data_IF_313305959732
#
_entry.id   IF_313305959732
#
_cell.length_a   1.000
_cell.length_b   1.000
_cell.length_c   1.000
_cell.angle_alpha   90.00
_cell.angle_beta   90.00
_cell.angle_gamma   90.00
#
_symmetry.space_group_name_H-M   'P 1'
#
loop_
_entity.id
_entity.type
_entity.pdbx_description
1 polymer ?
#
# COMPACT_ATOMS: atom_id res chain seq x y z
N UNK A 1 -39.57 41.33 37.36
CA UNK A 1 -39.88 40.08 36.28
C UNK A 1 -38.52 40.89 35.61
N UNK A 2 -37.30 40.18 35.43
CA UNK A 2 -36.24 40.51 34.65
C UNK A 2 -36.60 39.44 33.27
N UNK A 3 -36.18 40.13 32.09
CA UNK A 3 -36.95 39.47 30.84
C UNK A 3 -35.72 38.00 30.18
N UNK A 4 -36.26 36.95 29.65
CA UNK A 4 -36.06 35.82 29.50
C UNK A 4 -35.01 36.02 27.82
N UNK A 5 -34.65 37.12 27.69
CA UNK A 5 -33.88 37.29 26.14
C UNK A 5 -32.09 37.36 26.49
N UNK A 6 -31.56 37.18 27.66
CA UNK A 6 -30.38 37.10 27.61
C UNK A 6 -29.53 35.93 27.91
N UNK A 7 -30.18 34.91 28.25
CA UNK A 7 -29.68 33.51 28.44
C UNK A 7 -29.14 32.74 26.61
N UNK A 8 -30.09 32.86 26.04
CA UNK A 8 -30.30 32.85 24.64
C UNK A 8 -28.80 32.76 23.66
N UNK A 9 -28.31 34.22 23.98
CA UNK A 9 -27.07 34.17 23.19
C UNK A 9 -26.02 34.07 24.06
N UNK A 10 -25.84 33.99 25.11
CA UNK A 10 -24.68 33.21 25.76
C UNK A 10 -24.27 31.51 25.34
N UNK A 11 -25.09 31.02 25.33
CA UNK A 11 -24.75 29.82 25.23
C UNK A 11 -24.40 29.11 23.39
N UNK A 12 -25.24 30.29 22.63
CA UNK A 12 -25.49 30.16 20.98
C UNK A 12 -23.56 30.58 20.70
N UNK A 13 -23.39 32.02 21.43
CA UNK A 13 -21.58 31.73 21.60
C UNK A 13 -20.71 30.56 22.11
N UNK A 14 -21.05 30.30 22.74
CA UNK A 14 -20.02 28.73 23.34
C UNK A 14 -19.91 27.78 22.23
N UNK A 15 -20.72 27.56 21.39
CA UNK A 15 -20.84 26.45 20.96
C UNK A 15 -20.44 27.06 19.31
N UNK A 16 -20.23 27.94 19.06
CA UNK A 16 -19.85 28.45 17.99
C UNK A 16 -18.03 28.34 18.08
N UNK A 17 -17.52 29.15 19.26
CA UNK A 17 -16.22 29.25 19.70
C UNK A 17 -15.80 27.48 19.41
N UNK A 18 -16.64 25.94 20.06
CA UNK A 18 -16.54 24.50 20.32
C UNK A 18 -16.31 24.11 19.34
N UNK A 19 -16.91 24.72 18.41
CA UNK A 19 -16.85 23.99 16.52
C UNK A 19 -15.65 24.74 15.72
N UNK A 20 -15.05 25.72 16.04
CA UNK A 20 -13.86 26.01 15.90
C UNK A 20 -12.63 25.75 16.16
N UNK A 21 -12.38 25.17 16.86
CA UNK A 21 -11.28 24.38 17.51
C UNK A 21 -11.17 23.03 17.49
N UNK A 22 -12.40 22.72 16.48
CA UNK A 22 -12.54 21.05 15.90
C UNK A 22 -11.78 20.80 14.54
N UNK A 23 -11.33 21.60 13.95
CA UNK A 23 -10.80 22.12 12.45
C UNK A 23 -8.76 22.29 12.54
N UNK A 24 -8.36 21.31 14.40
CA UNK A 24 -7.01 20.86 14.91
C UNK A 24 -6.79 19.72 13.37
N UNK A 25 -6.09 20.60 11.81
CA UNK A 25 -5.57 19.73 10.74
C UNK A 25 -4.71 18.95 11.92
N UNK A 26 -5.20 17.27 11.92
CA UNK A 26 -4.21 16.26 12.09
C UNK A 26 -3.45 16.55 10.79
N UNK A 27 -2.49 17.17 10.22
CA UNK A 27 -1.22 17.05 9.78
C UNK A 27 -0.68 15.85 9.87
N UNK A 28 -1.20 14.63 8.69
CA UNK A 28 -0.03 13.95 8.89
C UNK A 28 1.13 13.93 8.74
N UNK A 29 1.93 14.16 9.88
CA UNK A 29 3.64 13.71 9.53
C UNK A 29 3.67 12.76 9.14
N UNK A 30 3.72 12.99 7.37
CA UNK A 30 4.80 12.21 6.65
C UNK A 30 6.14 11.48 7.95
N UNK A 31 5.98 9.83 8.20
CA UNK A 31 7.15 9.42 8.69
C UNK A 31 8.00 8.12 7.86
N UNK A 32 9.20 9.17 7.46
CA UNK A 32 10.39 7.95 6.64
C UNK A 32 9.58 6.25 7.60
N UNK A 33 9.45 5.63 6.79
CA UNK A 33 9.72 4.25 7.18
C UNK A 33 11.05 4.02 6.64
N UNK A 34 11.89 3.46 7.98
CA UNK A 34 12.88 3.08 7.60
C UNK A 34 13.31 1.41 7.30
N UNK A 35 13.67 1.33 6.14
CA UNK A 35 13.57 0.10 5.74
C UNK A 35 14.50 -0.88 6.43
N UNK A 36 15.10 -2.24 6.49
CA UNK A 36 15.69 -2.60 6.95
C UNK A 36 17.26 -2.19 6.40
N UNK A 37 18.13 -2.50 6.54
CA UNK A 37 19.52 -2.64 6.08
C UNK A 37 19.86 -3.72 4.98
N UNK A 38 20.00 -2.89 4.41
CA UNK A 38 20.47 -3.71 3.17
C UNK A 38 21.86 -4.28 3.31
N UNK A 39 22.61 -5.66 2.92
CA UNK A 39 23.58 -6.30 3.03
C UNK A 39 24.70 -5.09 2.25
N UNK A 40 25.72 -4.58 2.70
CA UNK A 40 26.62 -3.98 2.12
C UNK A 40 27.37 -4.11 0.51
N UNK A 41 27.03 -3.74 -0.59
CA UNK A 41 27.68 -3.70 -1.87
C UNK A 41 28.48 -2.66 -2.53
N UNK A 42 29.44 -2.90 -2.94
CA UNK A 42 30.82 -2.32 -2.72
C UNK A 42 30.51 -0.64 -3.88
N UNK A 43 30.86 0.54 -3.54
CA UNK A 43 31.08 1.63 -4.50
C UNK A 43 31.10 2.12 -5.96
N UNK A 44 29.96 1.95 -6.17
CA UNK A 44 29.76 2.35 -7.42
C UNK A 44 29.16 3.87 -7.69
N UNK A 45 29.68 4.96 -8.26
CA UNK A 45 29.29 6.14 -8.70
C UNK A 45 27.78 6.59 -8.60
N UNK A 46 27.30 7.34 -7.94
CA UNK A 46 25.48 7.15 -8.25
C UNK A 46 25.03 7.76 -9.03
N UNK A 47 24.71 6.61 -10.44
CA UNK A 47 24.48 7.14 -11.11
C UNK A 47 22.59 7.31 -10.85
N UNK A 48 22.12 7.86 -11.41
CA UNK A 48 20.34 8.53 -11.07
C UNK A 48 19.64 7.13 -11.18
N UNK A 49 19.17 6.37 -10.04
CA UNK A 49 18.35 5.56 -10.42
C UNK A 49 17.45 5.58 -11.94
N UNK A 50 17.82 4.69 -12.53
CA UNK A 50 16.59 4.32 -13.46
C UNK A 50 15.33 4.46 -13.33
N UNK A 51 14.44 5.39 -13.91
CA UNK A 51 13.25 5.07 -13.57
C UNK A 51 11.95 3.41 -14.11
N UNK A 52 11.34 2.95 -13.35
CA UNK A 52 11.38 1.33 -13.39
C UNK A 52 10.76 1.73 -15.00
N UNK A 53 11.04 0.67 -15.64
CA UNK A 53 10.68 0.38 -17.17
C UNK A 53 9.30 -0.07 -17.13
N UNK A 54 8.60 0.20 -18.23
CA UNK A 54 7.11 0.19 -18.52
C UNK A 54 6.72 -1.25 -18.38
N UNK A 55 7.90 -2.14 -18.03
CA UNK A 55 7.46 -3.33 -17.97
C UNK A 55 7.62 -4.22 -16.49
N UNK A 56 8.31 -3.35 -15.68
CA UNK A 56 7.73 -3.12 -14.22
C UNK A 56 7.39 -2.57 -13.43
N UNK A 57 6.54 -1.55 -14.00
CA UNK A 57 5.37 -0.77 -13.85
C UNK A 57 4.42 -0.96 -13.42
N UNK A 58 4.29 -1.47 -11.98
CA UNK A 58 3.37 -1.99 -11.50
C UNK A 58 1.80 -1.28 -11.61
N UNK A 59 2.10 0.22 -11.72
CA UNK A 59 0.52 0.50 -12.20
C UNK A 59 -0.12 0.23 -12.51
N UNK A 60 -0.03 -0.29 -13.77
CA UNK A 60 -1.61 -1.17 -14.58
C UNK A 60 -2.12 -2.04 -13.42
N UNK A 61 -1.29 -2.94 -12.55
CA UNK A 61 -1.47 -4.23 -11.79
C UNK A 61 -2.36 -3.47 -10.86
N UNK A 62 -1.66 -2.36 -9.97
CA UNK A 62 -2.26 -2.15 -8.97
C UNK A 62 -3.60 -1.36 -9.11
N UNK A 63 -3.59 -0.51 -10.56
CA UNK A 63 -5.27 -0.05 -10.92
C UNK A 63 -6.01 -0.95 -10.84
N UNK A 64 -6.09 -2.13 -12.09
CA UNK A 64 -6.42 -3.56 -11.87
C UNK A 64 -6.79 -4.23 -10.76
N UNK A 65 -6.32 -4.13 -10.00
CA UNK A 65 -6.97 -4.61 -8.38
C UNK A 65 -7.43 -3.87 -7.61
N UNK A 66 -7.79 -1.95 -7.93
CA UNK A 66 -8.53 -1.27 -7.47
C UNK A 66 -8.14 0.05 -6.32
N UNK A 67 -6.60 -0.53 -6.36
CA UNK A 67 -5.93 0.70 -6.42
C UNK A 67 -5.53 2.21 -6.81
N UNK A 68 -5.49 3.32 -6.02
CA UNK A 68 -5.05 4.33 -6.94
C UNK A 68 -3.57 4.31 -7.05
N UNK A 69 -3.49 4.18 -8.60
CA UNK A 69 -1.89 4.19 -9.29
C UNK A 69 -1.71 5.33 -10.08
N UNK A 70 -0.64 5.77 -9.98
CA UNK A 70 0.13 6.50 -11.30
C UNK A 70 1.37 6.37 -11.37
N UNK A 71 1.80 6.05 -12.88
CA UNK A 71 3.46 6.06 -13.63
C UNK A 71 3.85 7.26 -13.35
N UNK A 72 4.65 7.34 -13.81
CA UNK A 72 5.81 8.60 -14.28
C UNK A 72 4.82 10.04 -15.17
N UNK A 73 5.40 11.23 -14.74
CA UNK A 73 6.22 11.64 -14.35
C UNK A 73 6.44 11.78 -12.56
N UNK A 74 5.00 11.68 -11.98
CA UNK A 74 5.23 11.33 -10.34
C UNK A 74 4.36 10.52 -9.97
N UNK A 75 5.32 9.23 -9.65
CA UNK A 75 4.70 7.37 -9.49
C UNK A 75 3.93 7.87 -8.15
N UNK A 76 2.85 7.34 -7.96
CA UNK A 76 2.24 7.30 -6.47
C UNK A 76 1.71 5.96 -6.35
N UNK A 77 1.47 4.91 -5.33
CA UNK A 77 0.29 3.80 -5.42
C UNK A 77 -0.12 4.19 -3.79
N UNK A 78 -1.23 4.02 -3.73
CA UNK A 78 -2.22 4.10 -2.36
C UNK A 78 -3.87 3.29 -2.76
N UNK A 79 -4.92 3.73 -1.60
CA UNK A 79 -6.05 3.06 -1.42
C UNK A 79 -6.90 4.14 -0.62
N UNK A 80 -8.29 3.89 -0.67
CA UNK A 80 -8.82 4.38 0.51
C UNK A 80 -9.46 3.59 1.21
N UNK A 81 -9.72 3.73 2.11
CA UNK A 81 -10.60 2.86 3.41
C UNK A 81 -11.74 4.03 3.89
N UNK A 82 -12.62 2.74 4.31
CA UNK A 82 -13.45 3.35 4.98
C UNK A 82 -13.90 2.87 6.67
N UNK A 83 -14.21 3.93 7.63
CA UNK A 83 -15.11 3.50 8.90
C UNK A 83 -15.78 3.91 9.39
N UNK A 84 -16.69 3.67 10.22
CA UNK A 84 -17.29 4.32 10.82
C UNK A 84 -17.69 5.43 11.46
N UNK A 85 -18.34 6.38 11.30
CA UNK A 85 -18.27 7.55 12.82
C UNK A 85 -19.50 7.58 13.42
N UNK A 86 -19.42 8.68 14.45
CA UNK A 86 -20.67 8.90 14.91
C UNK A 86 -21.71 10.40 14.12
N UNK A 87 -20.82 10.66 13.25
CA UNK A 87 -21.17 11.88 12.81
C UNK A 87 -22.70 11.06 12.30
N UNK A 88 -23.67 12.31 12.13
CA UNK A 88 -24.71 11.27 11.52
C UNK A 88 -24.80 11.55 9.87
N UNK A 89 -25.12 10.69 9.33
CA UNK A 89 -25.09 9.95 7.61
C UNK A 89 -23.72 10.33 6.73
N UNK A 90 -22.81 9.72 7.92
CA UNK A 90 -21.77 10.32 7.33
C UNK A 90 -20.54 8.61 7.43
N UNK A 91 -19.13 8.31 6.71
CA UNK A 91 -18.51 7.61 6.47
C UNK A 91 -17.16 8.32 6.77
N UNK A 92 -16.40 7.73 7.82
CA UNK A 92 -14.66 7.86 8.05
C UNK A 92 -14.01 7.75 6.46
N UNK A 93 -13.55 8.20 6.27
CA UNK A 93 -12.59 8.02 4.74
C UNK A 93 -11.53 8.41 4.86
N UNK A 94 -10.62 7.78 4.54
CA UNK A 94 -9.16 7.77 4.65
C UNK A 94 -8.58 7.34 3.50
N UNK A 95 -7.69 8.61 2.82
CA UNK A 95 -7.11 8.39 1.40
C UNK A 95 -5.84 8.00 1.90
N UNK A 96 -4.67 6.85 1.22
CA UNK A 96 -3.26 6.54 1.69
C UNK A 96 -2.27 6.86 0.61
N UNK A 97 -1.34 7.14 0.62
CA UNK A 97 -0.59 7.34 -0.58
C UNK A 97 0.72 6.74 -0.58
N UNK A 98 1.35 5.73 -1.11
CA UNK A 98 3.01 5.81 -1.14
C UNK A 98 3.76 6.28 -2.33
N UNK A 99 4.71 7.38 -1.63
CA UNK A 99 5.66 8.25 -2.85
C UNK A 99 6.76 8.06 -2.97
N UNK A 100 7.66 6.66 -3.91
CA UNK A 100 9.43 7.07 -3.37
C UNK A 100 9.84 8.02 -3.25
N UNK A 101 10.72 7.71 -2.92
CA UNK A 101 12.38 8.90 -2.23
C UNK A 101 12.50 9.45 -3.75
N UNK A 102 13.02 8.33 -4.18
CA UNK A 102 13.73 8.84 -5.54
C UNK A 102 12.33 9.45 -6.64
N UNK A 103 11.32 9.69 -6.41
CA UNK A 103 10.60 10.43 -7.28
C UNK A 103 10.32 11.89 -6.90
N UNK A 104 11.32 12.55 -5.60
CA UNK A 104 10.89 13.84 -5.16
C UNK A 104 12.18 14.85 -5.72
N UNK A 105 11.99 15.61 -5.80
CA UNK A 105 13.30 16.48 -5.93
C UNK A 105 13.90 17.62 -4.43
N UNK A 106 14.81 16.64 -3.93
CA UNK A 106 15.40 17.03 -3.02
C UNK A 106 16.56 18.29 -3.07
N UNK A 107 16.21 19.42 -2.43
CA UNK A 107 17.69 20.49 -2.30
C UNK A 107 18.11 19.95 -0.65
N UNK A 108 19.33 20.62 -0.67
CA UNK A 108 20.08 20.64 0.74
C UNK A 108 19.88 21.64 1.54
N UNK A 109 19.08 21.56 3.05
CA UNK A 109 18.90 22.53 3.77
C UNK A 109 19.41 21.75 4.59
N UNK A 110 20.79 23.10 5.61
CA UNK A 110 22.22 22.75 5.90
C UNK A 110 22.81 21.44 5.88
N UNK A 111 22.48 20.92 6.96
CA UNK A 111 23.04 19.39 7.10
C UNK A 111 21.85 17.97 6.71
N UNK A 112 20.95 18.26 6.22
CA UNK A 112 19.27 17.54 5.36
C UNK A 112 19.51 17.80 4.21
N UNK A 113 18.51 17.07 4.04
CA UNK A 113 17.86 17.04 2.46
C UNK A 113 16.36 17.21 2.51
N UNK A 114 15.94 18.36 1.90
CA UNK A 114 13.92 18.47 1.97
C UNK A 114 13.60 18.24 0.92
N UNK A 115 12.21 17.67 0.47
CA UNK A 115 11.45 17.95 -0.63
C UNK A 115 10.54 18.14 -0.12
N UNK A 116 9.62 19.74 -0.79
CA UNK A 116 8.33 19.93 -0.91
C UNK A 116 7.51 18.59 -2.00
N UNK A 117 5.88 18.23 -1.55
CA UNK A 117 5.08 17.93 -2.14
C UNK A 117 3.32 18.31 -1.50
N UNK A 118 3.06 18.35 -3.21
CA UNK A 118 1.59 18.74 -2.84
C UNK A 118 0.48 17.58 -3.15
N UNK A 119 -0.53 16.95 -2.48
CA UNK A 119 -1.42 15.98 -2.78
C UNK A 119 -2.45 17.27 -2.82
N UNK A 120 -3.06 16.63 -3.69
CA UNK A 120 -4.64 17.30 -4.14
C UNK A 120 -5.64 16.40 -4.49
N UNK A 121 -6.66 16.46 -3.74
CA UNK A 121 -7.73 15.73 -3.47
C UNK A 121 -9.12 16.14 -3.98
N UNK A 122 -9.91 15.96 -5.49
CA UNK A 122 -11.01 16.70 -5.78
C UNK A 122 -12.53 15.29 -5.71
N UNK A 123 -12.93 15.45 -4.87
CA UNK A 123 -14.01 14.96 -4.72
C UNK A 123 -15.54 15.59 -5.92
N UNK A 124 -16.22 14.66 -7.08
CA UNK A 124 -17.10 15.00 -7.54
C UNK A 124 -18.26 14.34 -7.48
N UNK A 125 -20.06 14.66 -7.20
CA UNK A 125 -20.69 14.45 -7.17
C UNK A 125 -21.77 14.19 -8.56
N UNK A 126 -22.20 13.12 -9.60
CA UNK A 126 -23.48 14.15 -10.97
C UNK A 126 -22.14 14.85 -11.53
N UNK A 127 -21.08 15.11 -11.77
CA UNK A 127 -20.33 16.26 -12.85
C UNK A 127 -19.22 17.08 -11.84
N UNK A 128 -20.27 17.51 -10.74
CA UNK A 128 -19.93 18.72 -9.80
C UNK A 128 -18.69 18.62 -9.04
N UNK A 129 -18.22 19.42 -8.50
CA UNK A 129 -16.91 19.26 -7.28
C UNK A 129 -17.74 19.56 -6.20
N UNK A 130 -17.39 18.89 -5.24
CA UNK A 130 -18.46 18.57 -3.78
C UNK A 130 -17.52 18.90 -3.12
N UNK A 131 -15.96 18.43 -2.80
CA UNK A 131 -14.96 18.70 -2.07
C UNK A 131 -13.95 18.63 -3.25
N UNK A 132 -13.04 19.59 -2.58
CA UNK A 132 -11.84 19.60 -3.02
C UNK A 132 -10.68 19.94 -1.38
N UNK A 133 -9.89 19.68 -1.72
CA UNK A 133 -8.46 19.44 -0.69
C UNK A 133 -6.91 19.74 -1.27
N UNK A 134 -6.29 20.23 -0.98
CA UNK A 134 -4.45 20.37 -1.01
C UNK A 134 -3.96 20.44 0.33
N UNK A 135 -3.32 19.12 0.13
CA UNK A 135 -2.42 19.05 1.31
C UNK A 135 -0.64 19.27 0.93
N UNK A 136 -0.19 20.27 1.60
CA UNK A 136 1.16 20.40 1.49
C UNK A 136 2.33 19.78 2.34
N UNK A 137 3.41 18.77 2.20
CA UNK A 137 3.94 18.08 3.02
C UNK A 137 5.53 18.51 2.18
N UNK A 138 6.12 18.21 3.53
CA UNK A 138 7.42 18.22 3.47
C UNK A 138 8.33 16.99 3.91
N UNK A 139 9.40 16.55 3.03
CA UNK A 139 10.07 15.08 3.71
C UNK A 139 11.48 15.93 3.99
N UNK A 140 12.52 14.97 5.14
CA UNK A 140 13.42 15.64 5.47
C UNK A 140 14.41 14.04 5.34
N UNK A 141 15.52 14.03 4.72
CA UNK A 141 15.64 12.71 4.89
C UNK A 141 17.82 13.55 5.47
N UNK A 142 18.61 12.44 5.85
CA UNK A 142 19.84 12.80 6.83
C UNK A 142 20.58 12.51 5.59
N UNK A 143 20.48 11.90 4.96
CA UNK A 143 21.91 11.51 3.86
C UNK A 143 21.21 11.86 2.39
N UNK A 144 22.21 12.14 1.24
CA UNK A 144 22.04 12.41 0.04
C UNK A 144 21.51 10.79 -0.73
N UNK A 145 22.11 9.62 0.07
CA UNK A 145 21.73 8.22 -0.40
C UNK A 145 20.45 8.13 -0.44
N UNK A 146 19.91 8.31 0.51
CA UNK A 146 18.18 8.47 0.83
C UNK A 146 17.48 8.95 0.25
N UNK A 147 17.61 10.20 -0.51
CA UNK A 147 16.97 10.84 -1.59
C UNK A 147 17.09 10.10 -2.79
N UNK A 148 17.67 9.02 -3.26
CA UNK A 148 17.85 8.54 -4.19
C UNK A 148 17.03 6.76 -4.39
N UNK A 149 16.52 6.64 -3.00
CA UNK A 149 16.16 5.42 -2.14
C UNK A 149 14.37 4.97 -3.14
N UNK A 150 14.49 4.00 -3.68
CA UNK A 150 13.19 2.77 -4.48
C UNK A 150 12.41 2.50 -3.30
N UNK A 151 13.14 1.82 -2.25
CA UNK A 151 12.61 1.22 -1.81
C UNK A 151 12.03 2.41 -0.29
N UNK A 152 12.69 2.88 0.07
CA UNK A 152 12.25 4.01 0.83
C UNK A 152 10.81 4.62 -0.08
N UNK A 153 9.75 5.03 0.88
CA UNK A 153 8.46 5.97 0.72
C UNK A 153 8.33 6.60 1.59
N UNK A 154 7.52 8.13 0.83
CA UNK A 154 6.82 8.72 1.89
C UNK A 154 5.20 8.11 2.17
N UNK A 155 5.00 7.98 3.06
CA UNK A 155 3.19 7.86 3.13
C UNK A 155 2.75 9.18 3.63
N UNK A 156 1.86 9.77 2.80
CA UNK A 156 0.44 10.34 2.60
C UNK A 156 -0.66 9.61 3.17
N UNK A 157 -1.51 10.62 4.54
CA UNK A 157 -2.84 9.80 4.75
C UNK A 157 -3.30 10.99 4.86
N UNK A 158 -4.94 10.92 4.17
CA UNK A 158 -5.42 12.23 4.50
C UNK A 158 -7.11 11.69 5.01
N UNK A 159 -7.44 11.73 6.50
CA UNK A 159 -8.53 11.89 6.86
C UNK A 159 -9.68 12.69 6.73
N UNK A 160 -10.94 12.27 5.93
CA UNK A 160 -11.93 13.08 6.31
C UNK A 160 -13.40 12.23 6.41
N UNK A 161 -14.18 13.21 6.58
CA UNK A 161 -16.16 12.77 6.96
C UNK A 161 -16.44 12.88 5.37
N UNK A 162 -17.41 11.95 4.89
CA UNK A 162 -18.08 11.97 3.50
C UNK A 162 -19.00 11.45 3.88
N UNK A 163 -20.48 12.47 2.89
CA UNK A 163 -21.83 11.60 3.09
C UNK A 163 -21.35 9.98 2.23
N UNK A 164 -22.24 9.05 2.41
CA UNK A 164 -22.74 8.04 1.50
C UNK A 164 -22.86 8.18 0.23
N UNK A 165 -22.13 7.37 -0.57
CA UNK A 165 -22.99 7.63 -2.37
C UNK A 165 -21.79 7.39 -3.13
N UNK A 166 -21.77 7.77 -4.61
CA UNK A 166 -21.08 7.65 -5.45
C UNK A 166 -20.45 8.86 -5.90
N UNK A 167 -19.15 8.35 -5.90
CA UNK A 167 -17.93 9.92 -6.30
C UNK A 167 -17.20 9.15 -6.99
N UNK A 168 -16.64 10.66 -8.14
CA UNK A 168 -15.45 10.66 -8.73
C UNK A 168 -14.31 10.88 -7.69
N UNK A 169 -13.63 10.31 -7.73
CA UNK A 169 -11.81 11.15 -6.76
C UNK A 169 -11.33 11.31 -7.59
N UNK A 170 -11.07 12.62 -7.79
CA UNK A 170 -9.24 12.41 -8.68
C UNK A 170 -8.16 12.96 -7.42
N UNK A 171 -7.05 12.20 -7.68
CA UNK A 171 -5.97 12.70 -6.82
C UNK A 171 -4.76 12.91 -7.27
N UNK A 172 -4.41 14.13 -7.15
CA UNK A 172 -2.87 14.38 -7.74
C UNK A 172 -1.82 14.48 -6.77
N UNK A 173 -0.56 14.38 -7.32
CA UNK A 173 0.48 14.46 -6.76
C UNK A 173 1.84 14.94 -7.36
N UNK A 174 1.73 16.42 -7.20
CA UNK A 174 2.60 17.36 -7.10
C UNK A 174 3.95 17.21 -6.35
N UNK A 175 5.17 17.31 -7.33
CA UNK A 175 6.39 17.32 -6.49
C UNK A 175 6.90 19.19 -6.90
N UNK A 176 6.67 19.57 -5.43
CA UNK A 176 6.93 21.00 -5.60
C UNK A 176 8.25 21.41 -6.20
N UNK A 177 9.20 21.13 -5.98
CA UNK A 177 10.62 21.40 -6.56
C UNK A 177 10.68 20.95 -7.99
N UNK A 178 10.31 19.92 -8.58
CA UNK A 178 10.27 20.16 -10.22
C UNK A 178 9.42 20.65 -11.29
N UNK A 179 8.13 20.48 -10.48
CA UNK A 179 6.13 20.88 -10.61
C UNK A 179 6.03 19.67 -11.46
N UNK A 180 6.55 18.44 -11.38
CA UNK A 180 6.14 17.23 -11.99
C UNK A 180 4.87 16.79 -11.71
N UNK A 181 3.97 16.22 -12.05
CA UNK A 181 2.59 16.26 -11.37
C UNK A 181 2.26 15.14 -12.37
N UNK A 182 1.18 13.68 -11.97
CA UNK A 182 0.46 12.62 -12.03
C UNK A 182 -0.72 12.84 -11.19
N UNK A 183 -1.78 12.39 -12.06
CA UNK A 183 -3.29 12.39 -11.75
C UNK A 183 -3.55 11.05 -12.06
N UNK A 184 -4.76 10.56 -11.34
CA UNK A 184 -5.49 8.98 -11.13
C UNK A 184 -6.89 9.63 -10.86
N UNK A 185 -7.84 9.17 -11.37
CA UNK A 185 -9.22 9.58 -11.26
C UNK A 185 -9.82 7.84 -11.40
N UNK A 186 -10.66 8.15 -9.92
CA UNK A 186 -11.21 6.46 -9.46
C UNK A 186 -12.70 6.76 -9.39
N UNK A 187 -13.59 6.26 -9.71
CA UNK A 187 -14.77 6.07 -8.91
C UNK A 187 -15.05 5.15 -8.46
N UNK A 188 -15.56 5.68 -6.92
CA UNK A 188 -16.06 5.02 -5.88
C UNK A 188 -17.07 5.01 -5.64
N UNK A 189 -17.86 4.09 -4.42
CA UNK A 189 -18.91 4.25 -3.53
C UNK A 189 -18.57 4.53 -2.23
N UNK A 190 -18.76 5.19 -1.57
CA UNK A 190 -19.12 5.79 0.22
C UNK A 190 -19.80 4.62 0.55
N UNK A 191 -19.36 3.73 1.02
CA UNK A 191 -21.01 2.81 2.29
C UNK A 191 -21.17 3.23 3.94
N UNK A 192 -22.62 2.87 3.63
CA UNK A 192 -23.09 3.73 5.07
C UNK A 192 -22.32 2.36 5.98
N UNK A 193 -21.98 2.70 6.83
CA UNK A 193 -21.41 2.03 8.25
C UNK A 193 -22.17 2.12 9.56
N UNK A 194 -22.16 1.40 9.81
CA UNK A 194 -22.63 1.14 11.57
C UNK A 194 -24.13 1.41 11.59
N UNK A 195 -24.96 1.22 10.62
CA UNK A 195 -26.33 1.40 10.68
C UNK A 195 -26.69 0.00 10.96
N UNK A 196 -26.17 -1.19 10.14
CA UNK A 196 -26.04 -2.98 10.41
C UNK A 196 -25.17 -3.40 10.65
N UNK A 197 -25.10 -4.96 10.99
CA UNK A 197 -23.94 -5.35 11.18
C UNK A 197 -22.69 -5.29 9.65
N UNK A 198 -22.38 -4.97 9.87
CA UNK A 198 -21.24 -4.22 8.81
C UNK A 198 -19.61 -4.64 9.31
N UNK A 199 -18.77 -3.89 7.97
CA UNK A 199 -17.46 -3.85 8.53
C UNK A 199 -16.50 -3.04 7.96
N UNK A 200 -15.73 -2.13 8.51
CA UNK A 200 -14.80 -1.17 8.18
C UNK A 200 -14.06 -2.08 6.22
N UNK A 201 -13.44 -1.43 5.44
CA UNK A 201 -12.61 -1.77 4.60
C UNK A 201 -11.57 -2.57 5.55
N UNK A 202 -10.54 -3.50 5.49
CA UNK A 202 -9.77 -4.05 5.80
C UNK A 202 -8.38 -2.90 5.35
N UNK A 203 -7.65 -3.18 6.34
CA UNK A 203 -6.23 -1.99 5.95
C UNK A 203 -4.92 -2.88 5.64
N UNK A 204 -4.06 -3.32 5.06
CA UNK A 204 -3.19 -3.71 5.20
C UNK A 204 -1.91 -2.57 6.15
N UNK A 205 -1.41 -2.24 7.54
CA UNK A 205 -0.78 -1.51 7.80
C UNK A 205 0.65 -1.80 8.62
N UNK A 206 1.20 -0.54 8.65
CA UNK A 206 2.51 -0.57 9.65
C UNK A 206 2.31 -0.63 10.45
N UNK A 207 1.54 0.82 11.24
CA UNK A 207 1.38 0.69 12.65
C UNK A 207 -0.20 0.83 12.91
N UNK A 208 -0.68 0.68 13.62
CA UNK A 208 -2.41 0.66 14.44
C UNK A 208 -2.25 0.60 15.79
N UNK A 209 -3.24 1.55 16.24
CA UNK A 209 -3.47 1.33 17.51
C UNK A 209 -5.25 0.98 17.70
N UNK A 210 -5.55 0.14 17.77
CA UNK A 210 -6.80 -0.10 17.73
C UNK A 210 -7.99 0.72 18.10
N UNK A 211 -8.38 1.05 17.40
CA UNK A 211 -10.16 2.13 17.86
C UNK A 211 -11.17 1.94 19.08
N UNK A 212 -11.05 2.31 20.03
CA UNK A 212 -12.49 2.16 21.17
C UNK A 212 -13.82 2.84 20.90
N UNK A 213 -13.96 3.62 19.82
CA UNK A 213 -15.02 4.38 19.79
C UNK A 213 -15.00 4.92 18.27
N UNK A 214 -16.12 4.99 17.73
CA UNK A 214 -16.85 5.32 16.46
C UNK A 214 -16.55 7.07 16.25
N UNK A 215 -16.37 7.52 17.61
CA UNK A 215 -15.99 9.19 17.84
C UNK A 215 -14.25 9.56 17.85
N UNK A 216 -13.50 8.21 18.05
CA UNK A 216 -12.11 8.19 18.08
C UNK A 216 -11.64 8.72 16.69
N UNK A 217 -10.35 9.34 16.58
CA UNK A 217 -9.80 9.24 15.34
C UNK A 217 -9.11 7.75 15.56
N UNK A 218 -9.02 7.53 13.67
CA UNK A 218 -8.45 6.31 13.20
C UNK A 218 -6.59 6.35 13.11
N UNK A 219 -6.17 6.06 14.46
CA UNK A 219 -4.84 5.88 14.42
C UNK A 219 -3.82 4.96 13.76
N UNK A 220 -3.78 4.80 12.57
CA UNK A 220 -3.44 3.78 11.63
C UNK A 220 -2.23 4.37 10.26
N UNK A 221 -1.30 3.75 10.66
CA UNK A 221 -0.33 3.90 9.34
C UNK A 221 -0.57 2.57 8.16
N UNK A 222 -1.08 3.08 7.15
CA UNK A 222 -1.44 2.24 5.96
C UNK A 222 -0.21 1.52 5.53
N UNK A 223 -0.26 0.14 4.93
CA UNK A 223 1.01 -0.35 4.28
C UNK A 223 0.30 0.10 2.57
N UNK A 224 0.47 1.43 2.42
CA UNK A 224 -0.58 1.69 0.76
C UNK A 224 0.17 0.65 -0.11
N UNK A 225 1.14 0.15 -0.01
CA UNK A 225 1.55 -0.68 -1.24
C UNK A 225 0.79 -1.94 -0.91
N UNK A 226 -0.16 -2.25 0.46
CA UNK A 226 -0.21 -3.73 0.36
C UNK A 226 0.51 -4.96 0.09
N UNK A 227 1.57 -4.90 0.43
CA UNK A 227 3.11 -5.58 0.45
C UNK A 227 3.47 -6.52 1.89
N UNK A 228 3.77 -7.89 1.15
CA UNK A 228 4.68 -8.58 2.05
C UNK A 228 5.56 -9.25 1.24
N UNK A 229 6.49 -9.58 2.22
CA UNK A 229 7.87 -9.95 1.52
C UNK A 229 8.02 -11.84 2.12
N UNK A 230 7.88 -12.32 1.05
CA UNK A 230 8.08 -13.75 0.93
C UNK A 230 9.12 -14.03 1.57
N UNK A 231 9.66 -14.61 3.21
CA UNK A 231 10.82 -15.32 3.92
C UNK A 231 11.03 -14.11 5.20
N UNK A 232 10.55 -13.02 4.65
CA UNK A 232 10.99 -12.16 5.94
C UNK A 232 9.46 -12.08 6.64
N UNK A 233 8.66 -11.56 6.23
CA UNK A 233 7.08 -11.48 6.42
C UNK A 233 6.09 -12.70 6.92
N UNK A 234 6.30 -13.07 8.01
CA UNK A 234 5.46 -14.32 8.47
C UNK A 234 3.92 -14.23 8.49
N UNK A 235 3.01 -12.95 7.97
CA UNK A 235 1.79 -13.28 7.87
C UNK A 235 1.84 -11.07 7.08
N UNK A 236 0.54 -11.35 6.29
CA UNK A 236 -0.07 -10.08 5.97
C UNK A 236 -0.79 -9.87 6.87
N UNK A 237 -1.17 -8.26 7.61
CA UNK A 237 -1.50 -8.77 8.80
C UNK A 237 -2.45 -7.36 8.15
N UNK A 238 -4.09 -7.62 8.43
CA UNK A 238 -5.14 -6.55 8.60
C UNK A 238 -5.78 -6.02 9.57
N UNK A 239 -5.94 -4.45 9.59
CA UNK A 239 -6.24 -4.01 10.17
C UNK A 239 -8.20 -4.11 9.75
N UNK A 240 -9.17 -4.67 10.66
CA UNK A 240 -10.52 -4.14 10.63
C UNK A 240 -11.40 -4.14 11.89
N UNK A 241 -12.35 -3.18 11.53
CA UNK A 241 -13.26 -2.65 12.36
C UNK A 241 -14.84 -3.36 11.95
N UNK A 242 -15.52 -4.45 13.25
CA UNK A 242 -16.92 -4.72 13.08
C UNK A 242 -18.19 -3.83 13.81
N UNK A 243 -18.88 -3.40 13.10
CA UNK A 243 -20.18 -2.71 13.46
C UNK A 243 -21.47 -3.80 13.96
N UNK A 244 -22.47 -3.43 15.03
CA UNK A 244 -23.42 -4.06 15.14
C UNK A 244 -23.46 -4.43 16.66
N UNK A 245 -24.34 -5.04 17.17
CA UNK A 245 -25.22 -5.72 18.47
C UNK A 245 -24.28 -6.53 18.63
N UNK A 246 -23.88 -6.70 20.12
CA UNK A 246 -23.47 -8.78 20.68
C UNK A 246 -22.53 -8.33 21.44
N UNK A 247 -21.94 -9.20 21.60
CA UNK A 247 -20.45 -9.83 22.64
C UNK A 247 -19.52 -10.42 22.03
N UNK A 248 -19.79 -10.43 21.10
CA UNK A 248 -19.00 -11.18 20.05
C UNK A 248 -19.26 -10.73 18.42
N UNK A 249 -17.59 -10.58 17.69
CA UNK A 249 -17.87 -10.51 15.75
C UNK A 249 -17.38 -11.04 15.19
N UNK A 250 -17.46 -12.77 15.42
CA UNK A 250 -17.16 -13.74 14.49
C UNK A 250 -17.17 -13.28 13.25
N UNK A 251 -15.98 -13.52 12.16
CA UNK A 251 -15.36 -13.21 11.19
C UNK A 251 -14.85 -13.93 10.12
N UNK A 252 -15.74 -14.74 9.30
CA UNK A 252 -14.87 -15.72 8.65
C UNK A 252 -13.98 -15.09 7.33
N UNK A 253 -12.95 -15.21 6.84
CA UNK A 253 -11.30 -14.74 6.49
C UNK A 253 -10.86 -15.85 5.46
N UNK A 254 -11.20 -15.62 3.84
CA UNK A 254 -10.56 -16.25 2.91
C UNK A 254 -9.48 -15.26 1.99
N UNK A 255 -8.33 -16.49 1.63
CA UNK A 255 -7.51 -15.70 0.49
C UNK A 255 -7.88 -16.58 -0.83
N UNK A 256 -7.37 -16.14 -1.49
CA UNK A 256 -8.24 -16.08 -2.93
C UNK A 256 -6.56 -15.78 -4.18
N UNK A 257 -5.99 -16.47 -4.80
CA UNK A 257 -5.19 -16.08 -5.43
C UNK A 257 -5.87 -15.52 -7.03
N UNK A 258 -4.84 -14.50 -7.91
CA UNK A 258 -5.66 -13.96 -8.85
C UNK A 258 -6.31 -14.75 -10.29
N UNK A 259 -6.32 -16.20 -9.68
CA UNK A 259 -7.40 -17.20 -10.89
C UNK A 259 -9.11 -17.28 -9.65
N UNK A 260 -8.74 -16.70 -8.78
CA UNK A 260 -9.65 -16.90 -8.29
C UNK A 260 -10.17 -18.24 -7.23
N UNK A 261 -8.98 -18.85 -7.39
CA UNK A 261 -8.71 -20.39 -6.12
C UNK A 261 -8.53 -19.76 -4.67
N UNK A 262 -9.29 -20.54 -3.89
CA UNK A 262 -9.13 -20.42 -2.47
C UNK A 262 -7.85 -21.04 -2.33
N UNK A 263 -6.61 -20.40 -1.18
CA UNK A 263 -5.59 -20.83 -0.70
C UNK A 263 -5.28 -20.87 0.62
N UNK A 264 -6.30 -20.27 1.12
CA UNK A 264 -6.46 -20.22 2.53
C UNK A 264 -7.77 -19.62 3.32
N UNK A 265 -8.59 -20.43 4.07
CA UNK A 265 -9.85 -20.24 4.93
C UNK A 265 -9.18 -20.16 6.58
N UNK A 266 -10.09 -19.60 7.34
CA UNK A 266 -9.86 -19.55 8.85
C UNK A 266 -10.74 -18.44 9.05
N UNK A 267 -11.48 -18.27 10.39
CA UNK A 267 -12.47 -17.93 11.26
C UNK A 267 -11.78 -16.89 12.50
N UNK A 268 -11.93 -15.27 12.33
CA UNK A 268 -11.75 -15.01 14.03
C UNK A 268 -12.41 -14.52 14.78
N UNK A 269 -12.68 -14.53 15.81
CA UNK A 269 -13.60 -13.26 16.40
C UNK A 269 -12.85 -11.79 16.77
N UNK A 270 -13.72 -10.52 16.52
CA UNK A 270 -12.99 -9.42 16.44
C UNK A 270 -13.56 -8.89 18.04
N UNK A 271 -12.52 -8.66 18.93
CA UNK A 271 -12.65 -8.20 20.56
C UNK A 271 -13.50 -6.83 19.97
N UNK A 272 -14.61 -6.73 21.31
CA UNK A 272 -15.48 -5.51 21.63
C UNK A 272 -14.43 -4.44 22.37
N UNK A 273 -14.43 -3.34 21.75
CA UNK A 273 -13.53 -2.12 22.59
C UNK A 273 -14.33 -0.97 22.60
N UNK A 274 -14.75 -0.83 23.55
CA UNK A 274 -16.42 -0.05 23.86
C UNK A 274 -17.68 -0.06 22.93
N UNK A 275 -17.72 0.80 21.67
CA UNK A 275 -18.89 0.54 20.62
C UNK A 275 -18.24 0.25 19.33
N UNK A 276 -17.31 -0.35 19.06
CA UNK A 276 -16.46 -0.71 18.12
C UNK A 276 -16.35 -2.17 18.43
N UNK A 277 -15.79 -3.39 17.35
CA UNK A 277 -15.01 -4.23 17.55
C UNK A 277 -14.05 -4.32 16.42
N UNK A 278 -12.56 -4.00 17.08
CA UNK A 278 -11.51 -3.88 16.37
C UNK A 278 -10.58 -4.72 16.68
N UNK A 279 -9.83 -4.86 15.40
CA UNK A 279 -8.91 -6.08 15.82
C UNK A 279 -8.01 -6.29 14.59
N UNK A 280 -6.76 -6.95 14.36
CA UNK A 280 -5.70 -7.58 13.09
C UNK A 280 -6.08 -8.79 13.15
N UNK A 281 -5.97 -9.05 11.95
CA UNK A 281 -6.28 -10.07 11.14
C UNK A 281 -4.98 -10.61 10.85
N UNK A 282 -4.48 -11.77 10.59
CA UNK A 282 -3.26 -12.27 10.27
C UNK A 282 -3.42 -13.40 9.20
N UNK A 283 -2.58 -13.56 7.93
CA UNK A 283 -2.84 -14.16 6.83
C UNK A 283 -1.51 -14.65 6.50
N UNK A 284 -1.13 -15.46 7.11
CA UNK A 284 0.37 -16.61 7.04
C UNK A 284 0.53 -16.59 5.48
N UNK A 285 1.77 -15.84 5.35
CA UNK A 285 2.28 -15.44 3.76
C UNK A 285 2.77 -16.74 3.03
N UNK A 286 3.17 -17.57 3.86
CA UNK A 286 2.98 -18.98 3.59
C UNK A 286 2.36 -19.95 3.21
N UNK A 287 0.84 -19.62 3.29
CA UNK A 287 -0.47 -19.86 2.94
C UNK A 287 -0.82 -19.45 1.27
N UNK A 288 -0.21 -18.12 1.56
CA UNK A 288 -0.89 -17.04 -0.06
C UNK A 288 0.40 -17.66 -1.15
N UNK A 289 1.67 -17.55 -0.63
CA UNK A 289 2.35 -17.64 -1.44
C UNK A 289 3.11 -16.25 -2.55
N UNK A 290 3.54 -16.19 -3.39
CA UNK A 290 4.48 -15.09 -4.06
C UNK A 290 3.14 -15.17 -5.18
N UNK A 291 2.99 -13.86 -5.17
CA UNK A 291 1.57 -12.72 -6.29
C UNK A 291 0.88 -11.97 -5.96
N UNK A 292 0.12 -12.33 -6.36
CA UNK A 292 -1.55 -11.05 -6.13
C UNK A 292 -2.15 -12.20 -5.21
N UNK A 293 -3.02 -11.83 -4.86
CA UNK A 293 -4.24 -12.26 -3.20
C UNK A 293 -5.17 -11.23 -2.88
N UNK A 294 -6.42 -11.76 -2.75
CA UNK A 294 -7.46 -11.08 -2.91
C UNK A 294 -7.85 -11.72 -0.76
N UNK A 295 -7.86 -11.05 0.45
CA UNK A 295 -8.50 -11.52 1.13
C UNK A 295 -9.68 -10.80 1.15
N UNK A 296 -10.80 -11.78 1.38
CA UNK A 296 -11.73 -11.62 1.39
C UNK A 296 -12.21 -11.64 3.18
N UNK A 297 -13.44 -10.83 4.03
CA UNK A 297 -14.12 -10.95 5.28
C UNK A 297 -15.16 -10.84 4.75
N UNK A 298 -16.04 -11.23 6.13
CA UNK A 298 -17.14 -11.55 6.42
C UNK A 298 -18.02 -11.54 7.51
N UNK A 299 -18.87 -10.87 7.87
CA UNK A 299 -19.12 -11.36 9.84
C UNK A 299 -19.96 -12.41 9.22
N UNK A 300 -19.79 -14.01 9.65
CA UNK A 300 -20.05 -14.99 10.13
C UNK A 300 -21.82 -15.08 10.05
N UNK A 301 -22.60 -13.78 10.72
CA UNK A 301 -24.07 -13.52 10.33
C UNK A 301 -24.31 -12.40 9.74
N UNK A 302 -23.97 -11.91 8.44
CA UNK A 302 -23.59 -11.00 7.94
C UNK A 302 -23.89 -11.67 6.05
N UNK A 303 -24.11 -10.73 5.15
CA UNK A 303 -24.54 -10.81 3.96
C UNK A 303 -23.11 -10.17 3.05
N UNK A 304 -23.00 -9.01 3.90
CA UNK A 304 -21.53 -8.33 3.48
C UNK A 304 -20.51 -8.42 2.88
N UNK A 305 -19.62 -8.52 2.67
CA UNK A 305 -18.16 -8.93 1.87
C UNK A 305 -16.90 -7.72 2.10
N UNK A 306 -16.46 -7.64 2.84
CA UNK A 306 -15.22 -6.50 2.23
C UNK A 306 -13.84 -7.31 1.74
N UNK A 307 -13.31 -6.53 1.18
CA UNK A 307 -11.83 -7.59 0.39
C UNK A 307 -10.88 -5.99 0.45
N UNK A 308 -9.59 -6.83 0.46
CA UNK A 308 -8.20 -6.10 0.76
C UNK A 308 -7.50 -7.17 -0.52
N UNK A 309 -6.85 -6.49 -1.53
CA UNK A 309 -5.80 -7.16 -2.70
C UNK A 309 -4.28 -6.81 -1.99
N UNK A 310 -3.66 -7.87 -1.98
CA UNK A 310 -2.40 -7.69 -1.43
C UNK A 310 -1.65 -8.66 -2.56
N UNK A 311 0.04 -8.23 -1.99
CA UNK A 311 0.90 -8.51 -3.27
C UNK A 311 1.95 -9.30 -2.15
N UNK A 312 2.16 -10.22 -2.27
CA UNK A 312 3.37 -10.87 -1.96
C UNK A 312 4.28 -11.16 -2.64
N UNK A 313 5.72 -10.30 -2.96
CA UNK A 313 7.06 -10.46 -3.37
C UNK A 313 8.07 -11.05 -2.43
N UNK A 314 9.07 -11.02 -3.32
CA UNK A 314 10.34 -11.48 -2.59
C UNK A 314 11.39 -10.71 -2.15
N UNK A 315 11.37 -9.38 -2.00
CA UNK A 315 11.93 -7.74 -1.88
C UNK A 315 11.08 -6.96 -2.05
N UNK A 316 11.73 -5.83 -1.26
CA UNK A 316 10.81 -4.85 -1.52
C UNK A 316 10.70 -3.40 -3.02
N UNK A 317 12.53 -3.63 -4.09
CA UNK A 317 12.64 -3.71 -4.96
C UNK A 317 12.15 -4.79 -5.78
N UNK A 318 11.70 -5.44 -5.83
CA UNK A 318 11.19 -6.55 -6.79
C UNK A 318 10.13 -5.78 -7.12
N UNK A 319 9.24 -6.35 -8.99
CA UNK A 319 8.27 -5.64 -9.49
C UNK A 319 7.01 -6.94 -8.79
N UNK A 320 6.20 -6.15 -8.10
CA UNK A 320 5.00 -6.50 -7.86
C UNK A 320 4.09 -7.26 -8.95
N UNK A 321 3.87 -8.73 -9.27
CA UNK A 321 3.55 -9.43 -10.14
C UNK A 321 2.79 -10.68 -10.40
N UNK A 322 1.78 -11.14 -10.96
CA UNK A 322 1.62 -12.18 -11.18
C UNK A 322 2.71 -13.80 -11.06
N UNK A 323 2.50 -14.80 -10.51
CA UNK A 323 2.79 -15.70 -10.31
C UNK A 323 3.59 -16.21 -11.23
N UNK A 324 3.26 -16.61 -12.64
CA UNK A 324 3.44 -16.62 -13.94
C UNK A 324 4.88 -15.33 -14.63
N UNK A 325 4.21 -14.53 -14.38
CA UNK A 325 5.06 -13.33 -14.98
C UNK A 325 6.64 -13.29 -13.60
N UNK A 326 6.58 -13.66 -12.75
CA UNK A 326 7.62 -14.10 -11.46
C UNK A 326 8.36 -15.04 -11.92
N UNK A 327 7.95 -16.18 -12.69
CA UNK A 327 8.16 -17.81 -13.04
C UNK A 327 9.34 -17.07 -14.51
N UNK A 328 8.73 -16.28 -15.13
CA UNK A 328 9.13 -15.82 -16.26
C UNK A 328 10.39 -14.72 -16.30
N UNK A 329 10.42 -14.42 -15.20
CA UNK A 329 12.26 -13.48 -14.79
C UNK A 329 12.72 -14.16 -14.42
N UNK A 330 12.58 -15.53 -13.86
CA UNK A 330 13.36 -16.22 -13.53
C UNK A 330 14.39 -17.24 -14.69
N UNK A 331 13.64 -17.23 -15.88
CA UNK A 331 14.72 -17.54 -17.17
C UNK A 331 16.06 -18.21 -16.77
N UNK A 332 16.54 -17.05 -16.48
CA UNK A 332 18.28 -16.72 -16.34
C UNK A 332 18.71 -17.43 -15.25
N UNK A 333 17.99 -17.37 -14.02
CA UNK A 333 17.82 -17.25 -12.84
C UNK A 333 18.82 -19.04 -12.44
N UNK A 334 17.46 -19.77 -12.90
CA UNK A 334 17.44 -20.87 -12.87
C UNK A 334 17.61 -22.04 -14.14
N UNK A 335 18.15 -23.45 -14.15
CA UNK A 335 17.63 -24.44 -14.47
C UNK A 335 15.81 -24.69 -15.50
N UNK A 336 15.71 -24.14 -16.22
CA UNK A 336 14.69 -24.76 -17.17
C UNK A 336 13.43 -25.60 -16.73
N UNK A 337 13.92 -26.82 -15.78
CA UNK A 337 13.36 -27.91 -15.40
C UNK A 337 12.71 -27.51 -14.31
N UNK A 338 13.50 -27.19 -13.60
CA UNK A 338 13.19 -26.18 -11.98
C UNK A 338 11.89 -25.02 -12.39
N UNK A 339 12.05 -24.33 -13.36
CA UNK A 339 11.01 -23.35 -13.72
C UNK A 339 9.60 -24.15 -14.11
N UNK A 340 10.12 -25.22 -15.21
CA UNK A 340 8.63 -25.64 -15.33
C UNK A 340 7.94 -26.44 -14.19
N UNK A 341 8.67 -26.96 -13.28
CA UNK A 341 8.19 -27.62 -11.79
C UNK A 341 7.25 -26.65 -11.39
N UNK A 342 7.94 -25.33 -11.05
CA UNK A 342 7.61 -24.33 -10.18
C UNK A 342 6.16 -23.78 -11.17
N UNK A 343 5.72 -23.95 -12.12
CA UNK A 343 4.97 -23.50 -13.45
C UNK A 343 3.57 -24.40 -13.52
N UNK A 344 4.16 -25.84 -13.03
CA UNK A 344 3.32 -26.77 -13.67
C UNK A 344 2.51 -27.23 -11.96
N UNK A 345 2.96 -26.80 -10.94
CA UNK A 345 2.33 -26.91 -9.78
C UNK A 345 1.43 -26.67 -9.50
N UNK A 346 0.14 -26.84 -8.78
CA UNK A 346 -1.10 -25.73 -8.27
C UNK A 346 -1.26 -25.28 -7.75
N UNK A 347 -2.32 -24.17 -7.65
CA UNK A 347 -2.29 -22.89 -7.15
C UNK A 347 -1.94 -23.71 -5.25
N UNK A 348 -2.56 -24.24 -4.65
CA UNK A 348 -2.37 -24.36 -3.28
C UNK A 348 -1.35 -25.11 -3.26
N UNK A 349 0.05 -26.22 -3.97
CA UNK A 349 1.04 -26.29 -3.63
C UNK A 349 2.67 -25.18 -3.64
N UNK A 350 2.14 -24.23 -4.78
CA UNK A 350 2.62 -22.95 -5.07
C UNK A 350 3.82 -22.56 -3.68
N UNK A 351 2.65 -22.20 -2.90
CA UNK A 351 3.58 -21.80 -1.86
C UNK A 351 4.93 -22.88 -1.44
N UNK A 352 4.71 -23.57 -1.05
CA UNK A 352 5.79 -25.05 -0.56
C UNK A 352 6.46 -25.27 -1.87
N UNK A 353 6.28 -25.39 -2.80
CA UNK A 353 7.17 -25.49 -4.13
C UNK A 353 7.90 -24.32 -4.28
N UNK A 354 7.70 -23.03 -4.31
CA UNK A 354 8.49 -21.64 -3.85
C UNK A 354 9.84 -22.09 -3.03
N UNK A 355 8.95 -22.89 -1.60
CA UNK A 355 9.87 -22.50 -0.27
C UNK A 355 11.11 -23.45 -0.69
N UNK A 356 10.99 -24.94 -1.54
CA UNK A 356 11.63 -25.47 -2.22
C UNK A 356 12.49 -25.17 -3.46
N UNK A 357 11.86 -24.42 -3.99
CA UNK A 357 12.69 -23.60 -5.29
C UNK A 357 13.89 -22.48 -4.77
N UNK A 358 13.40 -21.92 -3.59
CA UNK A 358 14.72 -20.67 -3.23
C UNK A 358 15.73 -21.74 -2.32
N UNK A 359 15.03 -22.53 -1.64
CA UNK A 359 16.07 -23.71 -1.00
C UNK A 359 17.26 -24.25 -1.93
N UNK A 360 16.44 -24.43 -3.10
CA UNK A 360 17.66 -25.32 -4.33
C UNK A 360 17.91 -24.85 -5.18
N UNK A 361 18.11 -23.62 -4.65
CA UNK A 361 18.78 -22.42 -5.43
C UNK A 361 20.01 -21.31 -4.52
N UNK A 362 19.74 -21.70 -3.32
CA UNK A 362 20.53 -20.92 -2.29
C UNK A 362 21.85 -21.50 -2.54
N UNK A 363 23.06 -20.95 -2.92
CA UNK A 363 24.76 -21.44 -2.88
C UNK A 363 24.75 -21.17 -1.22
N UNK A 364 24.22 -20.62 -0.07
CA UNK A 364 24.96 -20.24 0.55
C UNK A 364 23.93 -20.63 1.71
N UNK A 365 23.06 -21.48 2.06
CA UNK A 365 22.04 -22.30 2.76
C UNK A 365 22.44 -21.90 4.42
N UNK A 366 23.21 -21.88 4.73
CA UNK A 366 23.97 -21.19 6.27
C UNK A 366 23.49 -19.49 6.21
N UNK A 367 23.00 -18.87 5.72
CA UNK A 367 22.24 -17.33 5.29
C UNK A 367 20.93 -17.88 5.45
N UNK A 368 19.73 -16.42 6.34
CA UNK A 368 18.63 -16.61 6.70
C UNK A 368 17.89 -16.36 5.00
N UNK A 369 18.72 -15.97 4.10
CA UNK A 369 18.08 -15.65 2.77
C UNK A 369 19.01 -16.24 1.68
N UNK A 370 18.46 -16.30 0.10
CA UNK A 370 19.61 -16.68 -1.08
C UNK A 370 19.56 -15.28 -1.15
N UNK A 371 20.87 -14.88 -1.28
CA UNK A 371 21.63 -13.79 -1.38
C UNK A 371 21.57 -13.70 -2.92
N UNK A 372 21.69 -14.94 -3.71
CA UNK A 372 22.27 -14.71 -4.70
C UNK A 372 21.00 -14.53 -5.52
N UNK A 373 20.05 -14.69 -5.64
CA UNK A 373 18.61 -14.50 -5.60
C UNK A 373 17.93 -13.00 -5.91
N UNK A 374 18.33 -12.38 -4.61
CA UNK A 374 18.54 -11.02 -4.62
C UNK A 374 18.94 -9.98 -5.70
N UNK A 375 20.39 -10.62 -5.38
CA UNK A 375 21.24 -10.06 -6.49
C UNK A 375 21.17 -9.67 -8.07
N UNK A 376 20.23 -11.39 -8.29
CA UNK A 376 19.77 -11.55 -9.58
C UNK A 376 18.91 -10.45 -9.76
N UNK A 377 17.76 -10.09 -9.06
CA UNK A 377 16.47 -9.58 -9.45
C UNK A 377 16.93 -7.80 -8.97
N UNK A 378 17.66 -7.50 -8.20
CA UNK A 378 18.75 -6.37 -8.49
C UNK A 378 19.35 -6.05 -9.92
N UNK A 379 20.17 -7.12 -10.40
CA UNK A 379 20.20 -7.13 -11.70
C UNK A 379 19.46 -6.69 -12.88
N UNK A 380 18.29 -7.55 -12.62
CA UNK A 380 16.79 -7.48 -13.12
C UNK A 380 16.35 -6.01 -13.51
N UNK A 381 16.04 -5.81 -12.24
CA UNK A 381 15.58 -4.36 -12.57
C UNK A 381 16.75 -2.84 -13.03
N UNK A 382 18.00 -3.02 -12.96
CA UNK A 382 18.84 -2.19 -13.64
C UNK A 382 18.91 -2.41 -14.82
N UNK A 383 19.04 -4.01 -15.10
CA UNK A 383 18.77 -4.16 -16.83
C UNK A 383 17.32 -3.63 -17.50
N UNK A 384 16.98 -4.19 -17.51
CA UNK A 384 15.29 -3.50 -17.46
C UNK A 384 15.34 -2.48 -17.75
N UNK A 385 15.68 -1.10 -17.42
CA UNK A 385 15.81 0.22 -17.44
C UNK A 385 16.82 0.36 -18.23
N UNK A 386 18.54 -0.14 -18.48
CA UNK A 386 19.36 0.04 -18.67
C UNK A 386 19.78 -0.06 -20.44
N UNK A 387 18.97 -1.21 -20.65
CA UNK A 387 19.28 -2.08 -21.87
C UNK A 387 17.99 -2.20 -22.53
N UNK A 388 17.18 -1.36 -22.30
CA UNK A 388 15.98 -1.48 -23.17
C UNK A 388 16.11 -1.01 -24.65
N UNK A 389 15.60 -1.65 -25.46
CA UNK A 389 15.85 -1.35 -27.03
C UNK A 389 14.21 -1.04 -27.11
N UNK A 390 13.79 -0.89 -28.32
CA UNK A 390 12.18 -0.47 -29.17
C UNK A 390 11.44 -1.43 -29.01
N UNK A 391 10.51 -1.61 -28.36
CA UNK A 391 9.68 -2.72 -27.71
C UNK A 391 9.94 -4.09 -27.55
N UNK A 392 10.98 -3.80 -26.83
CA UNK A 392 11.72 -4.60 -26.36
C UNK A 392 12.74 -4.45 -24.15
N UNK A 393 12.35 -4.99 -23.77
CA UNK A 393 12.26 -4.63 -22.04
C UNK A 393 14.10 -5.11 -22.34
N UNK A 394 14.52 -4.79 -21.12
CA UNK A 394 15.88 -5.05 -21.45
C UNK A 394 16.57 -6.06 -20.82
N UNK A 395 15.53 -6.84 -20.19
CA UNK A 395 16.44 -7.98 -19.64
C UNK A 395 15.83 -9.27 -20.85
N UNK A 396 15.12 -8.73 -21.90
CA UNK A 396 15.04 -9.42 -23.01
C UNK A 396 15.99 -9.51 -24.11
N UNK A 397 16.82 -8.55 -24.35
CA UNK A 397 18.25 -7.99 -24.92
C UNK A 397 19.15 -8.82 -24.73
N UNK A 398 20.13 -9.09 -25.31
CA UNK A 398 21.31 -9.78 -25.36
C UNK A 398 22.14 -9.03 -24.66
N UNK A 399 22.45 -7.73 -24.58
CA UNK A 399 22.91 -7.14 -23.73
C UNK A 399 22.28 -7.57 -21.94
N UNK A 400 21.36 -7.25 -22.15
CA UNK A 400 20.54 -7.49 -20.51
C UNK A 400 20.82 -9.23 -19.92
N UNK A 401 20.98 -9.98 -20.80
CA UNK A 401 21.46 -11.35 -20.76
C UNK A 401 22.42 -11.73 -20.43
N UNK A 402 23.43 -11.02 -21.18
CA UNK A 402 25.11 -10.87 -20.52
C UNK A 402 25.01 -9.85 -18.95
N UNK A 403 23.95 -9.02 -19.06
CA UNK A 403 24.84 -8.26 -17.29
C UNK A 403 23.84 -9.02 -16.50
N UNK A 404 23.26 -9.83 -16.37
CA UNK A 404 22.10 -10.99 -15.69
C UNK A 404 23.09 -11.91 -15.13
N UNK A 405 23.71 -12.49 -16.25
CA UNK A 405 24.94 -13.39 -16.05
C UNK A 405 25.89 -13.10 -15.28
N UNK A 406 26.46 -12.70 -15.40
CA UNK A 406 27.78 -11.88 -15.56
C UNK A 406 28.04 -10.45 -14.69
N UNK A 407 27.08 -9.72 -15.04
CA UNK A 407 26.98 -8.48 -13.39
C UNK A 407 27.50 -7.46 -14.09
N UNK A 408 27.91 -6.51 -13.51
CA UNK A 408 28.53 -5.22 -14.27
C UNK A 408 29.70 -5.24 -14.69
N UNK A 409 30.16 -5.03 -16.21
CA UNK A 409 31.46 -4.92 -16.15
C UNK A 409 32.27 -4.34 -15.95
N UNK A 410 34.02 -5.03 -15.25
CA UNK A 410 34.74 -4.40 -14.79
C UNK A 410 34.71 -2.98 -15.30
#
# INVERSE_FOLDING_TARGET
>A
MPTLSSFANAVLRRVLVACALATIACGGRAKPVAGSPAPGGGGGTPGRAPGVGAEFDATRLYSQMGFLSAGAPMPFVGGVSYFATTVPDSTNFTVGLSIANSALSFSRDNDRFVAGYTVGLTFRQGGNVVREIDAHEAVRVASYKETGRTDESVIFQQGLTVAPGQYALAVSVRDDGSGRTSTQEILLTVPRLGDARSMSTPVPFLRVVPRQSRAAAVDLVSNTRAMAIFGRDSAIVLYVEGYGEGDQFPVAVEARNDEGRVLWRDTASLPRRGNVFSGVISVPVSKVGIGVAVISMWPIAGADSVRAPVFVTFGEELPVAKFDDMIAYLRWFAAPYRLKSLRDTTSEARPGAWVEFVKATDASPETPVNEELYEYFARLFIVTARYREEGMPGWKTDRGKVYLGLGEPA
#
